data_IF_648943549108
#
_entry.id   IF_648943549108
#
_cell.length_a   1.000
_cell.length_b   1.000
_cell.length_c   1.000
_cell.angle_alpha   90.00
_cell.angle_beta   90.00
_cell.angle_gamma   90.00
#
_symmetry.space_group_name_H-M   'P 1'
#
loop_
_entity.id
_entity.type
_entity.pdbx_description
1 polymer ?
#
# COMPACT_ATOMS: atom_id res chain seq x y z
N UNK A 1 -31.89 24.92 -19.44
CA UNK A 1 -30.81 24.66 -19.65
C UNK A 1 -29.85 24.96 -18.73
N UNK A 2 -29.52 25.87 -18.00
CA UNK A 2 -28.92 26.02 -17.31
C UNK A 2 -28.38 25.69 -16.49
N UNK A 3 -30.07 25.12 -15.57
CA UNK A 3 -29.97 24.70 -14.30
C UNK A 3 -29.63 23.41 -14.27
N UNK A 4 -29.49 22.32 -15.10
CA UNK A 4 -29.57 20.87 -15.27
C UNK A 4 -27.91 20.68 -15.70
N UNK A 5 -27.51 21.59 -16.37
CA UNK A 5 -25.78 21.43 -16.13
C UNK A 5 -25.12 21.88 -14.75
N UNK A 6 -25.58 22.50 -14.26
CA UNK A 6 -25.25 22.63 -13.17
C UNK A 6 -25.68 21.23 -11.85
N UNK A 7 -26.70 20.99 -12.19
CA UNK A 7 -26.51 19.61 -11.26
C UNK A 7 -26.38 18.80 -11.27
N UNK A 8 -25.88 18.20 -12.56
CA UNK A 8 -24.67 17.30 -13.26
C UNK A 8 -23.46 17.71 -12.71
N UNK A 9 -23.09 18.41 -12.30
CA UNK A 9 -21.32 18.77 -12.20
C UNK A 9 -21.36 18.73 -11.17
N UNK A 10 -22.61 19.33 -10.60
CA UNK A 10 -22.11 18.98 -8.93
C UNK A 10 -22.37 17.57 -8.28
N UNK A 11 -23.29 17.14 -9.21
CA UNK A 11 -23.35 15.14 -8.93
C UNK A 11 -21.78 14.84 -9.47
N UNK A 12 -21.24 14.99 -10.75
CA UNK A 12 -20.20 14.51 -10.81
C UNK A 12 -18.66 14.89 -9.81
N UNK A 13 -18.98 16.13 -9.38
CA UNK A 13 -18.23 16.26 -8.18
C UNK A 13 -18.18 15.82 -6.80
N UNK A 14 -19.31 15.34 -6.91
CA UNK A 14 -19.44 14.60 -5.64
C UNK A 14 -18.85 13.15 -5.41
N UNK A 15 -19.36 12.51 -6.73
CA UNK A 15 -18.41 11.24 -6.99
C UNK A 15 -17.59 10.87 -7.15
N UNK A 16 -16.62 11.72 -7.28
CA UNK A 16 -14.94 12.28 -7.63
C UNK A 16 -14.40 11.57 -6.32
N UNK A 17 -15.42 13.02 -5.19
CA UNK A 17 -14.79 12.99 -3.68
C UNK A 17 -15.08 11.69 -3.26
N UNK A 18 -16.15 10.78 -3.20
CA UNK A 18 -16.72 10.05 -2.86
C UNK A 18 -15.68 8.58 -3.09
N UNK A 19 -14.76 8.76 -4.52
CA UNK A 19 -13.92 7.84 -5.05
C UNK A 19 -12.63 7.84 -4.10
N UNK A 20 -12.25 9.49 -4.66
CA UNK A 20 -10.83 10.05 -2.95
C UNK A 20 -11.12 9.54 -2.20
N UNK A 21 -11.92 9.52 -1.58
CA UNK A 21 -11.82 9.29 -0.11
C UNK A 21 -11.95 8.02 0.45
N UNK A 22 -11.66 6.93 -0.35
CA UNK A 22 -11.98 5.69 -0.17
C UNK A 22 -10.07 5.31 0.00
N UNK A 23 -8.88 5.95 -1.15
CA UNK A 23 -7.87 5.47 -0.75
C UNK A 23 -6.86 6.42 0.53
N UNK A 24 -6.96 4.85 1.35
CA UNK A 24 -6.09 4.98 2.47
C UNK A 24 -4.82 4.65 2.87
N UNK A 25 -4.50 3.74 1.53
CA UNK A 25 -2.69 3.20 1.28
C UNK A 25 -2.06 4.65 0.82
N UNK A 26 -0.50 4.51 1.33
CA UNK A 26 0.51 5.19 1.10
C UNK A 26 1.03 5.20 -0.09
N UNK A 27 1.42 6.29 -1.33
CA UNK A 27 1.73 6.61 -2.39
C UNK A 27 2.73 5.25 -2.83
N UNK A 28 2.72 4.45 -3.92
CA UNK A 28 3.67 3.56 -4.50
C UNK A 28 5.26 4.28 -4.01
N UNK A 29 6.18 4.13 -3.54
CA UNK A 29 7.43 4.46 -3.43
C UNK A 29 7.93 4.61 -4.59
N UNK A 30 9.09 6.02 -4.86
CA UNK A 30 9.66 5.87 -5.93
C UNK A 30 10.98 4.38 -6.40
N UNK A 31 11.42 4.39 -5.04
CA UNK A 31 12.39 3.03 -5.13
C UNK A 31 11.76 1.80 -4.21
N UNK A 32 12.42 0.71 -4.83
CA UNK A 32 11.75 -0.53 -3.86
C UNK A 32 12.87 -0.74 -2.76
N UNK A 33 11.58 -0.73 -1.55
CA UNK A 33 12.61 -2.10 -0.94
C UNK A 33 11.75 -2.93 -0.50
N UNK A 34 12.46 -3.45 0.77
CA UNK A 34 11.33 -5.16 1.01
C UNK A 34 11.18 -5.01 2.44
N UNK A 35 11.11 -3.51 3.25
CA UNK A 35 10.28 -2.75 4.16
C UNK A 35 10.61 -1.42 4.08
N UNK A 36 9.51 -0.93 5.11
CA UNK A 36 8.86 0.51 4.61
C UNK A 36 8.46 0.86 6.40
N UNK A 37 8.54 1.90 6.98
CA UNK A 37 8.70 2.07 8.00
C UNK A 37 7.91 3.35 8.05
N UNK A 38 6.34 3.72 7.88
CA UNK A 38 5.91 5.22 7.70
C UNK A 38 5.92 6.09 9.36
N UNK A 39 6.13 4.69 10.26
CA UNK A 39 5.88 5.27 11.10
C UNK A 39 7.37 6.10 12.00
N UNK A 40 8.70 5.88 11.01
CA UNK A 40 9.95 6.11 11.22
C UNK A 40 10.55 5.00 12.85
N UNK A 41 10.13 5.01 13.63
CA UNK A 41 10.40 4.27 14.86
C UNK A 41 10.03 3.20 15.08
N UNK A 42 9.35 2.45 14.44
CA UNK A 42 9.44 0.77 14.90
C UNK A 42 10.37 0.14 14.48
N UNK A 43 11.13 0.19 13.07
CA UNK A 43 12.12 -1.01 12.62
C UNK A 43 13.22 -0.29 12.35
N UNK A 44 14.53 -0.60 13.60
CA UNK A 44 15.52 -0.08 13.96
C UNK A 44 16.67 0.05 12.29
N UNK A 45 17.36 0.77 12.05
CA UNK A 45 18.66 0.44 10.70
C UNK A 45 18.68 -0.86 10.46
N UNK A 46 19.15 -1.59 11.93
CA UNK A 46 19.84 -3.26 11.45
C UNK A 46 18.80 -3.77 11.04
N UNK A 47 17.50 -3.89 11.69
CA UNK A 47 16.16 -4.65 11.36
C UNK A 47 15.89 -4.02 10.01
N UNK A 48 15.56 -3.38 9.39
CA UNK A 48 15.53 -2.97 8.03
C UNK A 48 16.16 -3.17 7.05
N UNK A 49 18.07 -3.41 7.46
CA UNK A 49 19.09 -4.18 6.79
C UNK A 49 18.70 -5.52 6.78
N UNK A 50 18.29 -6.04 7.67
CA UNK A 50 18.55 -7.66 7.96
C UNK A 50 16.99 -8.26 6.76
N UNK A 51 15.99 -7.67 7.17
CA UNK A 51 14.60 -7.76 6.16
C UNK A 51 15.15 -7.98 4.44
N UNK A 52 15.65 -6.54 4.60
CA UNK A 52 16.43 -6.48 3.53
C UNK A 52 16.79 -7.92 3.01
N UNK A 53 17.80 -7.70 3.33
CA UNK A 53 19.03 -9.14 3.27
C UNK A 53 17.94 -10.68 3.03
N UNK A 54 17.43 -10.93 3.84
CA UNK A 54 16.18 -12.03 3.82
C UNK A 54 15.57 -12.11 2.21
N UNK A 55 14.99 -10.78 2.27
CA UNK A 55 14.02 -10.61 1.60
C UNK A 55 14.82 -10.66 0.10
N UNK A 56 15.71 -10.32 -0.42
CA UNK A 56 16.25 -10.25 -1.75
C UNK A 56 16.79 -11.94 -1.41
N UNK A 57 17.28 -12.67 -0.94
CA UNK A 57 17.39 -13.66 -0.53
C UNK A 57 16.10 -14.87 -1.34
N UNK A 58 14.95 -14.74 -0.82
CA UNK A 58 14.01 -15.26 -0.88
C UNK A 58 13.59 -15.17 -2.36
N UNK A 59 13.36 -13.73 -2.65
CA UNK A 59 12.92 -13.54 -4.09
C UNK A 59 13.88 -13.84 -5.16
N UNK A 60 15.50 -14.35 -4.62
CA UNK A 60 16.20 -14.83 -5.61
C UNK A 60 16.11 -16.28 -6.00
N UNK A 61 15.98 -17.30 -4.79
CA UNK A 61 15.80 -18.48 -4.69
C UNK A 61 14.57 -19.05 -4.88
N UNK A 62 13.07 -17.90 -4.67
CA UNK A 62 11.77 -18.71 -5.27
C UNK A 62 11.07 -17.79 -6.19
N UNK A 63 11.15 -16.20 -6.22
CA UNK A 63 10.48 -15.65 -7.56
C UNK A 63 9.76 -14.70 -6.40
N UNK A 64 9.24 -14.91 -4.92
CA UNK A 64 8.32 -14.79 -3.71
C UNK A 64 8.96 -12.97 -3.60
N UNK A 65 8.15 -11.89 -3.54
CA UNK A 65 8.42 -11.12 -3.63
C UNK A 65 7.74 -10.50 -2.07
N UNK A 66 8.54 -10.38 -0.45
CA UNK A 66 8.28 -10.54 0.48
C UNK A 66 8.02 -8.96 0.91
N UNK A 67 7.56 -7.64 1.35
CA UNK A 67 7.75 -6.51 1.83
C UNK A 67 7.23 -6.43 3.19
N UNK A 68 7.62 -5.85 3.76
CA UNK A 68 6.98 -5.31 5.26
C UNK A 68 6.77 -4.03 5.47
N UNK A 69 5.26 -3.54 5.82
CA UNK A 69 5.20 -2.40 5.83
C UNK A 69 4.70 -2.12 6.95
N UNK A 70 4.89 -0.76 7.73
CA UNK A 70 4.37 -0.13 8.92
C UNK A 70 3.70 1.17 8.83
N UNK A 71 2.57 1.15 9.43
CA UNK A 71 1.53 2.22 9.22
C UNK A 71 1.39 2.73 10.52
N UNK A 72 1.20 4.11 11.07
CA UNK A 72 0.78 4.79 11.94
C UNK A 72 -0.70 3.70 12.18
N UNK A 73 -1.84 4.19 11.50
CA UNK A 73 -2.92 4.28 11.51
C UNK A 73 -3.63 3.18 10.34
N UNK A 74 -4.76 2.40 10.54
CA UNK A 74 -5.69 2.15 9.16
C UNK A 74 -6.71 2.97 9.14
N UNK A 75 -7.28 3.92 9.87
CA UNK A 75 -8.02 4.71 9.19
C UNK A 75 -9.50 4.21 9.67
N UNK A 76 -9.84 3.11 9.98
CA UNK A 76 -11.21 2.31 10.75
C UNK A 76 -11.06 1.27 9.48
N UNK A 77 -9.97 1.37 8.65
CA UNK A 77 -9.80 0.12 7.23
C UNK A 77 -9.79 -1.26 8.05
N UNK A 78 -10.25 -2.09 7.55
CA UNK A 78 -10.15 -3.83 7.42
C UNK A 78 -8.51 -4.16 7.41
N UNK A 79 -7.71 -4.36 8.26
CA UNK A 79 -6.43 -4.90 7.90
C UNK A 79 -5.86 -5.56 6.93
N UNK A 80 -6.58 -6.92 6.48
CA UNK A 80 -7.01 -7.83 5.51
C UNK A 80 -7.02 -6.80 3.68
N UNK A 81 -8.03 -5.98 4.19
CA UNK A 81 -8.63 -5.04 3.25
C UNK A 81 -7.39 -4.04 2.70
N UNK A 82 -6.57 -3.18 3.74
CA UNK A 82 -5.16 -2.86 3.22
C UNK A 82 -4.37 -3.16 2.91
N UNK A 83 -4.18 -4.59 3.46
CA UNK A 83 -2.92 -5.01 3.25
C UNK A 83 -3.54 -5.43 1.33
N UNK A 84 -4.26 -5.86 0.75
CA UNK A 84 -4.64 -6.18 -0.25
C UNK A 84 -4.71 -4.72 -1.14
N UNK A 85 -4.54 -3.67 -0.96
CA UNK A 85 -4.63 -2.45 -1.02
C UNK A 85 -3.62 -1.84 -1.77
N UNK A 86 -2.77 -2.32 -0.85
CA UNK A 86 -1.04 -2.18 -0.93
C UNK A 86 -0.38 -3.04 -2.23
N UNK A 87 -0.94 -4.31 -1.69
CA UNK A 87 -0.09 -5.27 -3.12
C UNK A 87 -0.68 -4.80 -4.44
N UNK A 88 -1.81 -4.67 -4.63
CA UNK A 88 -2.36 -3.99 -5.83
C UNK A 88 -2.25 -2.55 -6.24
N UNK A 89 -1.53 -1.62 -5.46
CA UNK A 89 -1.38 -0.59 -5.60
C UNK A 89 -0.28 -0.44 -5.96
N UNK A 90 0.55 -0.82 -5.39
CA UNK A 90 2.35 -1.03 -5.15
C UNK A 90 3.00 -2.29 -6.06
N UNK A 91 1.77 -3.09 -6.63
CA UNK A 91 1.78 -4.17 -7.83
C UNK A 91 3.30 -5.40 -7.17
N UNK A 92 3.30 -5.40 -5.93
CA UNK A 92 3.93 -5.86 -5.43
C UNK A 92 3.62 -7.47 -5.73
N UNK A 93 5.03 -7.90 -6.19
CA UNK A 93 5.14 -9.63 -6.67
C UNK A 93 5.42 -9.03 -8.15
N UNK A 94 5.82 -10.33 -8.83
CA UNK A 94 6.04 -10.36 -10.02
C UNK A 94 4.86 -10.73 -11.09
N UNK A 95 5.28 -9.77 -12.06
CA UNK A 95 4.09 -9.83 -12.48
C UNK A 95 3.57 -10.57 -13.25
N UNK A 96 2.19 -10.81 -13.21
CA UNK A 96 1.52 -12.19 -13.42
C UNK A 96 1.35 -13.49 -12.81
N UNK A 97 2.73 -13.57 -11.35
CA UNK A 97 3.09 -14.31 -11.15
C UNK A 97 2.09 -15.03 -9.40
N UNK A 98 1.57 -13.78 -9.26
CA UNK A 98 0.68 -14.02 -7.98
C UNK A 98 1.71 -14.19 -6.64
N UNK A 99 2.91 -14.21 -6.77
CA UNK A 99 3.61 -13.95 -5.82
C UNK A 99 3.97 -13.39 -4.81
N UNK A 100 3.37 -12.03 -4.72
CA UNK A 100 3.45 -10.84 -3.48
C UNK A 100 3.30 -11.66 -2.58
N UNK A 101 3.84 -11.11 -1.23
CA UNK A 101 3.51 -11.02 0.25
C UNK A 101 3.79 -9.64 0.99
N UNK A 102 2.88 -9.12 1.45
CA UNK A 102 3.11 -8.10 2.33
C UNK A 102 2.62 -8.36 3.66
N UNK A 103 3.61 -8.30 4.53
CA UNK A 103 3.73 -8.30 6.14
C UNK A 103 3.22 -6.75 6.28
N UNK A 104 1.90 -6.63 6.84
CA UNK A 104 1.20 -5.30 7.45
C UNK A 104 1.50 -5.21 8.89
N UNK A 105 2.35 -4.24 9.33
CA UNK A 105 2.14 -3.89 11.06
C UNK A 105 1.59 -2.59 11.14
N UNK A 106 0.12 -2.35 12.06
CA UNK A 106 -0.49 -0.94 12.12
C UNK A 106 -0.08 -1.24 13.88
N UNK A 107 0.15 0.22 13.83
CA UNK A 107 0.18 0.48 15.63
C UNK A 107 -1.35 0.90 16.14
N UNK A 108 -2.29 1.41 15.31
CA UNK A 108 -3.63 1.51 15.92
C UNK A 108 -4.50 1.46 14.55
#
# INVERSE_FOLDING_TARGET
MKKVWALITALALMLALAVGASAAVPKKPSEFAYAYDYDGSVLSGSTLDTIAQYGAALEDATGIQAVAVVVDFLDGQDPADYATDLINTWGIGQKGENNGVVVLLARG
#
